data_IF_708664096610
#
_entry.id   IF_708664096610
#
_cell.length_a   1.000
_cell.length_b   1.000
_cell.length_c   1.000
_cell.angle_alpha   90.00
_cell.angle_beta   90.00
_cell.angle_gamma   90.00
#
_symmetry.space_group_name_H-M   'P 1'
#
loop_
_entity.id
_entity.type
_entity.pdbx_description
1 polymer ?
#
# COMPACT_ATOMS: atom_id res chain seq x y z
N UNK A 1 63.19 28.98 29.90
CA UNK A 1 63.86 28.46 28.18
C UNK A 1 63.69 26.91 28.35
N UNK A 2 62.34 26.50 27.94
CA UNK A 2 62.48 25.03 27.85
C UNK A 2 61.92 24.27 26.46
N UNK A 3 62.66 23.95 25.96
CA UNK A 3 62.89 23.45 24.26
C UNK A 3 61.87 22.22 24.31
N UNK A 4 60.67 22.70 22.95
CA UNK A 4 59.69 21.79 22.48
C UNK A 4 60.34 20.89 21.68
N UNK A 5 60.28 19.43 22.09
CA UNK A 5 60.87 18.26 20.96
C UNK A 5 60.30 18.71 20.04
N UNK A 6 60.88 18.21 19.12
CA UNK A 6 60.28 17.79 17.22
C UNK A 6 59.61 16.82 17.02
N UNK A 7 57.86 17.24 16.83
CA UNK A 7 56.98 16.46 16.02
C UNK A 7 57.54 15.87 14.84
N UNK A 8 57.76 14.25 14.79
CA UNK A 8 58.05 13.49 13.72
C UNK A 8 56.49 13.71 12.33
N UNK A 9 57.37 14.23 11.53
CA UNK A 9 56.52 14.25 10.18
C UNK A 9 55.63 13.66 9.72
N UNK A 10 54.53 14.03 9.61
CA UNK A 10 53.40 13.36 9.29
C UNK A 10 53.75 12.90 8.01
N UNK A 11 54.15 11.48 7.82
CA UNK A 11 54.18 10.74 5.97
C UNK A 11 52.52 11.37 5.61
N UNK A 12 52.44 11.59 4.49
CA UNK A 12 51.52 12.12 3.82
C UNK A 12 50.20 10.49 4.02
N UNK A 13 49.47 10.48 4.22
CA UNK A 13 48.55 9.28 4.53
C UNK A 13 47.85 9.36 2.74
N UNK A 14 48.55 8.47 1.96
CA UNK A 14 47.96 8.32 0.74
C UNK A 14 46.67 8.45 1.10
N UNK A 15 45.92 9.42 0.50
CA UNK A 15 43.97 9.46 0.17
C UNK A 15 43.96 8.42 -0.75
N UNK A 16 44.15 7.17 -0.45
CA UNK A 16 43.81 5.64 -1.30
C UNK A 16 42.38 6.45 -1.76
N UNK A 17 41.82 7.19 -2.48
CA UNK A 17 40.56 7.16 -3.17
C UNK A 17 40.15 5.62 -3.39
N UNK A 18 39.63 4.56 -2.33
CA UNK A 18 39.05 3.49 -2.21
C UNK A 18 38.21 3.51 -3.26
N UNK A 19 38.60 3.22 -4.64
CA UNK A 19 37.72 3.70 -6.02
C UNK A 19 36.16 3.00 -5.38
N UNK A 20 35.54 3.31 -4.93
CA UNK A 20 33.66 2.77 -4.77
C UNK A 20 33.72 1.65 -5.65
N UNK A 21 33.86 0.43 -5.38
CA UNK A 21 33.66 -0.19 -6.26
C UNK A 21 32.47 0.10 -7.40
N UNK A 22 32.40 0.14 -8.44
CA UNK A 22 30.97 0.48 -9.28
C UNK A 22 30.45 -1.14 -9.30
N UNK A 23 29.72 -1.52 -8.31
CA UNK A 23 28.74 -2.56 -8.10
C UNK A 23 28.01 -2.67 -9.37
N UNK A 24 28.48 -3.39 -10.15
CA UNK A 24 27.28 -3.02 -11.68
C UNK A 24 26.21 -3.49 -11.38
N UNK A 25 25.16 -2.11 -11.90
CA UNK A 25 23.97 -2.27 -11.72
C UNK A 25 23.38 -3.47 -11.83
N UNK A 26 22.74 -4.34 -10.43
CA UNK A 26 21.89 -5.56 -10.30
C UNK A 26 20.96 -5.19 -11.26
N UNK A 27 20.41 -6.29 -12.42
CA UNK A 27 19.37 -6.30 -12.95
C UNK A 27 18.34 -5.30 -12.53
N UNK A 28 18.18 -4.44 -13.31
CA UNK A 28 17.07 -3.49 -13.08
C UNK A 28 15.72 -4.45 -13.29
N UNK A 29 15.50 -5.40 -13.18
CA UNK A 29 14.20 -6.43 -13.51
C UNK A 29 13.26 -6.66 -12.35
N UNK A 30 13.70 -6.72 -11.08
CA UNK A 30 12.41 -6.76 -9.41
C UNK A 30 12.43 -5.49 -9.20
N UNK A 31 11.21 -5.55 -9.53
CA UNK A 31 10.51 -3.90 -8.42
C UNK A 31 10.38 -4.60 -6.72
N UNK A 32 10.89 -3.91 -5.60
CA UNK A 32 10.73 -4.52 -4.04
C UNK A 32 9.29 -5.07 -3.78
N UNK A 33 8.63 -4.77 -5.13
CA UNK A 33 6.96 -5.53 -3.98
C UNK A 33 6.75 -6.67 -5.39
N UNK A 34 6.15 -7.63 -4.94
CA UNK A 34 5.52 -8.79 -5.63
C UNK A 34 4.71 -8.40 -6.76
N UNK A 35 5.21 -9.16 -7.97
CA UNK A 35 4.26 -8.82 -9.29
C UNK A 35 2.43 -9.34 -8.67
N UNK A 36 1.70 -8.28 -9.45
CA UNK A 36 0.28 -8.08 -9.48
C UNK A 36 -0.48 -9.55 -9.97
N UNK A 37 -1.09 -10.06 -9.91
CA UNK A 37 -2.10 -11.19 -9.90
C UNK A 37 -2.56 -11.19 -11.43
N UNK A 38 -2.84 -11.72 -11.62
CA UNK A 38 -3.27 -11.95 -13.23
C UNK A 38 -4.57 -11.98 -12.91
N UNK A 39 -5.72 -11.19 -14.05
CA UNK A 39 -6.89 -11.05 -14.04
C UNK A 39 -7.14 -12.79 -14.33
N UNK A 40 -8.25 -13.56 -14.01
CA UNK A 40 -9.03 -14.78 -14.36
C UNK A 40 -9.52 -14.93 -15.74
N UNK A 41 -9.55 -15.73 -16.82
CA UNK A 41 -9.45 -15.64 -17.91
C UNK A 41 -11.55 -15.23 -18.54
N UNK A 42 -11.67 -15.09 -18.99
CA UNK A 42 -12.82 -14.11 -19.41
C UNK A 42 -14.52 -15.25 -19.18
N UNK A 43 -13.77 -16.42 -19.49
CA UNK A 43 -15.25 -17.88 -19.38
C UNK A 43 -15.48 -18.13 -18.46
N UNK A 44 -14.54 -17.84 -16.82
CA UNK A 44 -15.06 -18.24 -16.11
C UNK A 44 -15.44 -17.12 -14.99
N UNK A 45 -16.28 -15.99 -16.24
CA UNK A 45 -16.58 -14.77 -15.16
C UNK A 45 -17.95 -14.50 -15.83
N UNK A 46 -18.84 -14.08 -14.71
CA UNK A 46 -20.51 -13.56 -15.37
C UNK A 46 -20.39 -12.33 -15.21
N UNK A 47 -20.29 -11.20 -15.80
CA UNK A 47 -20.76 -9.58 -15.86
C UNK A 47 -21.99 -9.34 -16.45
N UNK A 48 -22.24 -7.93 -15.39
CA UNK A 48 -23.53 -7.82 -15.03
C UNK A 48 -23.36 -6.38 -15.20
N UNK A 49 -24.30 -5.20 -15.75
CA UNK A 49 -24.04 -4.08 -15.70
C UNK A 49 -25.19 -3.46 -14.94
N UNK A 50 -25.11 -2.67 -13.56
CA UNK A 50 -26.19 -1.97 -13.02
C UNK A 50 -26.31 -0.50 -12.85
N UNK A 51 -26.97 0.18 -12.69
CA UNK A 51 -26.98 1.48 -12.57
C UNK A 51 -26.59 1.78 -11.22
N UNK A 52 -26.00 3.23 -11.45
CA UNK A 52 -25.20 3.44 -10.06
C UNK A 52 -25.95 3.98 -8.92
N UNK A 53 -25.74 3.54 -7.48
CA UNK A 53 -26.46 3.50 -6.51
C UNK A 53 -25.41 4.74 -5.94
N UNK A 54 -26.64 5.32 -4.90
CA UNK A 54 -26.03 6.34 -3.98
C UNK A 54 -26.86 7.92 -4.61
N UNK A 55 -26.72 9.04 -3.46
CA UNK A 55 -27.00 10.12 -3.64
C UNK A 55 -25.86 11.02 -5.26
N UNK A 56 -26.44 10.66 -6.32
CA UNK A 56 -25.88 11.35 -7.84
C UNK A 56 -26.73 11.95 -8.20
N UNK A 57 -26.35 12.78 -9.37
CA UNK A 57 -27.01 13.15 -10.27
C UNK A 57 -27.60 12.80 -11.05
N UNK A 58 -28.09 13.68 -12.19
CA UNK A 58 -29.37 12.19 -13.40
C UNK A 58 -27.83 11.25 -13.67
N UNK A 59 -26.57 11.44 -14.32
CA UNK A 59 -25.90 11.07 -14.98
C UNK A 59 -25.76 9.09 -14.52
N UNK A 60 -25.69 9.55 -13.20
CA UNK A 60 -25.57 7.78 -11.98
C UNK A 60 -26.48 6.64 -12.54
N UNK A 61 -28.18 7.76 -12.30
CA UNK A 61 -29.47 6.98 -12.39
C UNK A 61 -29.65 6.40 -13.51
N UNK A 62 -29.41 6.76 -14.65
CA UNK A 62 -30.02 7.11 -15.77
C UNK A 62 -28.82 5.64 -16.59
N UNK A 63 -27.26 5.96 -16.52
CA UNK A 63 -26.34 5.29 -17.31
C UNK A 63 -25.88 4.04 -16.11
N UNK A 64 -25.90 3.02 -17.35
CA UNK A 64 -25.41 1.96 -16.75
C UNK A 64 -23.92 1.31 -16.70
N UNK A 65 -23.43 2.38 -16.06
CA UNK A 65 -21.68 2.44 -15.69
C UNK A 65 -21.46 1.62 -15.02
N UNK A 66 -22.69 0.95 -13.61
CA UNK A 66 -21.48 0.11 -12.28
C UNK A 66 -21.87 -0.77 -13.37
N UNK A 67 -20.19 -1.89 -13.03
CA UNK A 67 -20.11 -3.25 -13.46
C UNK A 67 -19.75 -4.53 -12.13
N UNK A 68 -21.09 -5.35 -11.91
CA UNK A 68 -20.85 -6.54 -11.42
C UNK A 68 -20.07 -7.85 -11.92
N UNK A 69 -19.26 -8.21 -11.33
CA UNK A 69 -18.34 -9.42 -11.85
C UNK A 69 -18.65 -10.88 -10.90
N UNK A 70 -18.85 -11.56 -11.50
CA UNK A 70 -19.11 -12.88 -10.12
C UNK A 70 -18.16 -13.82 -11.16
N UNK A 71 -17.14 -14.39 -9.81
CA UNK A 71 -16.49 -15.85 -10.58
C UNK A 71 -17.27 -16.94 -10.84
N UNK A 72 -17.37 -17.78 -11.25
CA UNK A 72 -18.34 -18.87 -11.20
C UNK A 72 -17.72 -20.10 -10.34
N UNK A 73 -16.74 -20.03 -10.38
CA UNK A 73 -16.10 -21.47 -9.43
C UNK A 73 -15.88 -21.13 -7.87
N UNK A 74 -15.33 -19.85 -7.49
CA UNK A 74 -15.43 -19.10 -6.63
C UNK A 74 -16.35 -18.57 -5.78
N UNK A 75 -17.82 -18.57 -6.47
CA UNK A 75 -18.29 -17.59 -6.28
C UNK A 75 -18.32 -16.06 -5.87
N UNK A 76 -17.25 -15.50 -6.18
CA UNK A 76 -16.80 -14.07 -5.52
C UNK A 76 -17.29 -13.74 -6.02
N UNK A 77 -18.29 -12.33 -5.68
CA UNK A 77 -19.01 -10.97 -5.95
C UNK A 77 -18.18 -10.01 -6.24
N UNK A 78 -18.06 -8.90 -7.08
CA UNK A 78 -17.22 -7.81 -6.71
C UNK A 78 -18.10 -6.20 -7.85
N UNK A 79 -18.63 -5.57 -7.04
CA UNK A 79 -19.22 -4.58 -7.89
C UNK A 79 -17.99 -3.51 -7.77
N UNK A 80 -18.25 -2.44 -9.06
CA UNK A 80 -17.36 -1.59 -8.89
C UNK A 80 -17.96 -0.42 -9.81
N UNK A 81 -17.84 0.77 -9.33
CA UNK A 81 -18.48 2.15 -9.50
C UNK A 81 -17.32 3.29 -9.35
N UNK A 82 -16.31 3.40 -9.65
CA UNK A 82 -15.35 4.21 -9.60
C UNK A 82 -15.39 5.69 -10.66
N UNK A 83 -15.55 4.97 -11.92
CA UNK A 83 -15.27 6.06 -13.06
C UNK A 83 -16.80 6.41 -13.68
N UNK A 84 -16.99 7.45 -14.20
CA UNK A 84 -18.42 7.18 -15.23
C UNK A 84 -17.92 6.61 -16.35
N UNK A 85 -16.96 5.62 -16.81
CA UNK A 85 -16.90 5.41 -17.67
C UNK A 85 -16.94 3.41 -17.59
N UNK A 86 -17.74 3.10 -18.11
CA UNK A 86 -18.31 1.47 -18.26
C UNK A 86 -16.90 0.39 -18.69
N UNK A 87 -15.99 0.85 -19.33
CA UNK A 87 -15.11 0.03 -20.28
C UNK A 87 -13.96 0.15 -18.82
N UNK A 88 -13.70 1.25 -18.58
CA UNK A 88 -12.66 1.65 -17.14
C UNK A 88 -12.94 0.80 -15.79
N UNK A 89 -14.62 1.03 -15.30
CA UNK A 89 -15.04 0.30 -14.26
C UNK A 89 -14.87 -1.41 -14.52
N UNK A 90 -14.97 -1.74 -16.05
CA UNK A 90 -14.37 -3.62 -16.12
C UNK A 90 -13.26 -3.59 -16.47
N UNK A 91 -12.17 -3.11 -16.06
CA UNK A 91 -10.80 -3.01 -16.12
C UNK A 91 -10.74 -3.30 -14.42
N UNK A 92 -11.03 -1.74 -13.41
CA UNK A 92 -10.76 -1.90 -12.30
C UNK A 92 -11.95 -3.24 -11.81
N UNK A 93 -12.72 -3.92 -11.83
CA UNK A 93 -13.37 -4.86 -11.24
C UNK A 93 -12.52 -6.12 -11.93
N UNK A 94 -11.88 -6.06 -12.52
CA UNK A 94 -10.97 -7.12 -13.16
C UNK A 94 -9.66 -7.29 -11.83
N UNK A 95 -9.01 -6.12 -11.71
CA UNK A 95 -8.51 -6.14 -11.32
C UNK A 95 -8.63 -6.42 -9.29
N UNK A 96 -9.38 -6.11 -9.03
CA UNK A 96 -10.41 -6.47 -7.43
C UNK A 96 -10.58 -7.43 -7.69
N UNK A 97 -11.35 -8.42 -8.52
CA UNK A 97 -11.40 -9.91 -8.63
C UNK A 97 -10.13 -10.66 -8.50
N UNK A 98 -9.06 -10.44 -9.13
CA UNK A 98 -7.82 -11.20 -8.94
C UNK A 98 -7.37 -10.60 -7.74
N UNK A 99 -7.62 -9.87 -6.59
CA UNK A 99 -6.55 -9.38 -5.50
C UNK A 99 -7.79 -10.30 -4.87
N UNK A 100 -9.05 -10.61 -4.67
CA UNK A 100 -9.73 -11.28 -4.24
C UNK A 100 -9.56 -12.57 -4.30
N UNK A 101 -9.73 -12.80 -5.12
CA UNK A 101 -8.71 -14.50 -5.26
C UNK A 101 -8.06 -14.47 -4.88
N UNK A 102 -6.51 -14.21 -4.78
CA UNK A 102 -5.02 -14.14 -4.61
C UNK A 102 -5.87 -14.14 -2.94
N UNK A 103 -5.87 -13.63 -2.15
CA UNK A 103 -6.58 -13.09 -1.09
C UNK A 103 -6.77 -14.72 -0.27
N UNK A 104 -8.09 -15.19 -0.91
CA UNK A 104 -8.32 -16.61 -0.90
C UNK A 104 -7.67 -17.60 -0.75
N UNK A 105 -7.07 -17.54 -1.82
CA UNK A 105 -5.90 -18.93 -2.40
C UNK A 105 -4.79 -18.67 -1.36
N UNK A 106 -4.09 -17.43 -1.09
CA UNK A 106 -2.68 -17.55 -0.59
C UNK A 106 -2.47 -16.68 0.72
N UNK A 107 -3.79 -15.97 0.96
CA UNK A 107 -4.01 -15.19 2.43
C UNK A 107 -2.87 -14.53 2.91
N UNK A 108 -1.98 -15.56 3.77
CA UNK A 108 -0.65 -14.52 4.33
C UNK A 108 0.32 -14.14 3.22
N UNK A 109 0.28 -15.12 2.04
CA UNK A 109 1.53 -14.92 1.39
C UNK A 109 1.02 -13.98 -0.17
N UNK A 110 -0.42 -13.50 -0.24
CA UNK A 110 -1.40 -12.64 -1.27
C UNK A 110 -0.39 -11.64 -0.93
N UNK A 111 -0.60 -11.07 -2.75
CA UNK A 111 -0.04 -9.91 -2.78
C UNK A 111 -0.75 -8.52 -1.82
N UNK A 112 -1.63 -8.31 -1.60
CA UNK A 112 -2.26 -7.40 -0.46
C UNK A 112 -1.62 -7.61 0.75
N UNK A 113 -0.81 -8.84 1.93
CA UNK A 113 -0.81 -8.55 3.01
C UNK A 113 0.71 -8.21 2.48
N UNK A 114 1.43 -8.91 1.50
CA UNK A 114 2.66 -8.40 1.89
C UNK A 114 2.86 -7.12 1.50
N UNK A 115 2.54 -6.09 0.56
CA UNK A 115 2.36 -5.38 0.89
C UNK A 115 1.94 -3.89 2.14
N UNK A 116 0.93 -4.45 2.78
CA UNK A 116 0.29 -4.42 3.91
C UNK A 116 1.65 -4.11 5.00
N UNK A 117 2.31 -5.38 5.32
CA UNK A 117 3.47 -5.63 6.08
C UNK A 117 4.71 -4.87 5.68
N UNK A 118 5.02 -4.70 4.17
CA UNK A 118 6.14 -3.72 3.66
C UNK A 118 5.72 -2.15 4.03
N UNK A 119 4.55 -1.66 3.88
CA UNK A 119 3.56 -0.15 4.20
C UNK A 119 3.82 0.07 5.89
N UNK A 120 3.41 -0.70 6.74
CA UNK A 120 3.70 -0.79 7.71
C UNK A 120 5.16 -1.06 8.41
N UNK A 121 6.04 -1.73 8.20
CA UNK A 121 7.40 -1.28 8.15
C UNK A 121 7.82 -0.16 8.06
N UNK A 122 7.57 0.19 7.13
CA UNK A 122 8.14 1.73 6.68
C UNK A 122 7.40 3.31 7.24
N UNK A 123 6.25 2.64 7.85
CA UNK A 123 5.23 3.46 8.42
C UNK A 123 6.32 3.87 10.18
N UNK A 124 6.27 2.69 10.50
CA UNK A 124 7.11 2.07 12.06
C UNK A 124 8.11 2.93 11.23
N UNK A 125 9.13 2.95 10.80
CA UNK A 125 10.18 3.60 10.57
C UNK A 125 10.59 4.73 10.43
N UNK A 126 9.34 5.40 9.71
CA UNK A 126 9.24 6.91 9.89
C UNK A 126 8.33 7.25 11.51
N UNK A 127 8.28 6.67 11.94
CA UNK A 127 7.26 7.03 13.09
C UNK A 127 8.73 7.43 14.23
N UNK A 128 9.32 6.30 13.91
CA UNK A 128 10.38 6.30 15.19
C UNK A 128 11.48 7.68 14.62
N UNK A 129 11.78 7.39 13.15
CA UNK A 129 12.98 8.59 12.74
C UNK A 129 12.39 10.00 13.60
N UNK A 130 10.85 10.62 13.21
CA UNK A 130 9.85 11.57 13.79
C UNK A 130 10.41 11.65 15.24
N UNK A 131 9.68 10.78 16.05
CA UNK A 131 10.34 10.32 17.45
C UNK A 131 11.10 11.23 17.98
N UNK A 132 12.59 11.03 17.46
CA UNK A 132 13.92 10.72 17.70
C UNK A 132 13.96 11.93 17.14
N UNK A 133 13.40 12.93 16.25
CA UNK A 133 13.96 14.23 16.04
C UNK A 133 13.10 15.77 16.59
N UNK A 134 11.96 14.96 17.51
CA UNK A 134 11.37 15.51 17.81
C UNK A 134 11.00 15.22 19.46
N UNK A 135 12.31 14.28 20.17
CA UNK A 135 12.82 13.96 21.38
C UNK A 135 13.15 15.14 21.63
N UNK A 136 12.85 16.01 23.13
CA UNK A 136 13.23 16.76 23.74
C UNK A 136 14.73 16.54 24.45
N UNK A 137 15.77 17.35 24.95
CA UNK A 137 16.91 16.05 25.28
C UNK A 137 16.11 16.86 26.91
N UNK A 138 15.34 17.58 27.49
CA UNK A 138 15.31 17.60 28.92
C UNK A 138 14.13 16.92 29.42
N UNK A 139 13.29 16.08 28.39
CA UNK A 139 12.01 14.97 28.96
C UNK A 139 13.16 14.09 29.33
N UNK A 140 12.84 13.47 31.17
CA UNK A 140 13.01 12.56 31.83
C UNK A 140 12.59 11.41 30.94
N UNK A 141 13.73 9.96 30.90
CA UNK A 141 13.22 9.06 30.28
C UNK A 141 11.58 8.19 31.42
N UNK A 142 10.46 8.84 31.12
CA UNK A 142 9.27 7.88 31.36
C UNK A 142 9.95 6.55 30.55
N UNK A 143 9.99 5.57 30.92
CA UNK A 143 9.83 4.28 30.86
C UNK A 143 8.77 3.86 30.81
N UNK A 144 7.51 3.84 30.00
CA UNK A 144 6.68 3.55 29.66
C UNK A 144 6.75 2.54 28.58
N UNK A 145 7.07 1.75 28.76
CA UNK A 145 7.37 0.15 27.96
C UNK A 145 5.67 -0.63 27.95
N UNK A 146 4.62 0.58 27.37
CA UNK A 146 3.35 -0.26 27.22
C UNK A 146 3.78 -0.73 25.68
N UNK A 147 3.18 -1.76 25.90
CA UNK A 147 2.58 -2.50 24.48
C UNK A 147 1.10 -2.05 24.62
N UNK A 148 1.05 -0.48 23.98
CA UNK A 148 -0.15 -0.02 23.86
C UNK A 148 -0.40 -0.57 22.62
N UNK A 149 -1.26 -1.75 22.37
CA UNK A 149 -2.06 -1.91 21.03
C UNK A 149 -2.68 -0.68 20.60
N UNK A 150 -1.64 -0.39 19.69
CA UNK A 150 -1.76 0.42 18.98
C UNK A 150 -2.92 0.47 17.90
N UNK A 151 -4.46 -0.22 18.33
CA UNK A 151 -5.14 1.00 17.73
C UNK A 151 -4.88 2.07 17.05
N UNK A 152 -4.30 2.36 16.25
CA UNK A 152 -4.52 3.50 15.72
C UNK A 152 -5.55 4.48 15.15
N UNK A 153 -6.21 4.90 15.89
CA UNK A 153 -7.35 5.80 16.09
C UNK A 153 -6.52 6.67 14.52
N UNK A 154 -7.32 6.53 13.42
CA UNK A 154 -7.27 7.45 12.14
C UNK A 154 -7.26 8.99 12.17
N UNK A 155 -6.19 9.17 13.17
CA UNK A 155 -6.62 11.26 12.73
C UNK A 155 -6.26 11.64 11.74
N UNK A 156 -6.94 11.72 10.72
CA UNK A 156 -7.29 12.41 9.64
C UNK A 156 -5.73 13.10 9.04
N UNK A 157 -4.78 12.30 8.20
CA UNK A 157 -4.05 13.20 6.67
C UNK A 157 -5.11 13.26 6.27
N UNK A 158 -5.97 14.40 5.84
CA UNK A 158 -6.53 14.73 4.20
C UNK A 158 -6.42 14.51 3.18
N UNK A 159 -5.18 13.65 3.04
CA UNK A 159 -4.29 13.37 1.44
C UNK A 159 -5.52 12.40 0.80
N UNK A 160 -6.60 13.32 0.29
CA UNK A 160 -7.05 12.44 -1.13
C UNK A 160 -7.92 11.44 -1.07
N UNK A 161 -8.10 10.74 -0.07
CA UNK A 161 -8.25 9.40 0.46
C UNK A 161 -9.68 8.87 0.15
N UNK A 162 -10.26 10.49 -0.33
CA UNK A 162 -12.14 9.76 -0.59
C UNK A 162 -12.12 8.83 -2.26
N UNK A 163 -11.11 8.56 -2.65
CA UNK A 163 -11.07 7.14 -3.33
C UNK A 163 -11.19 6.08 -2.66
N UNK A 164 -10.42 6.03 -2.30
CA UNK A 164 -9.91 4.52 -1.04
C UNK A 164 -10.75 4.16 0.00
N UNK A 165 -11.39 4.76 0.57
CA UNK A 165 -12.14 4.67 1.90
C UNK A 165 -13.68 4.20 1.15
N UNK A 166 -13.81 5.20 0.07
CA UNK A 166 -14.92 5.12 -0.90
C UNK A 166 -15.48 3.75 -1.42
N UNK A 167 -14.14 3.13 -1.88
CA UNK A 167 -14.02 2.01 -2.86
C UNK A 167 -14.23 0.79 -1.51
N UNK A 168 -13.99 0.90 -0.12
CA UNK A 168 -13.69 -0.10 1.03
C UNK A 168 -15.37 0.05 1.45
N UNK A 169 -15.85 0.80 1.18
CA UNK A 169 -17.09 1.13 2.03
C UNK A 169 -18.44 0.92 0.78
N UNK A 170 -18.10 1.05 0.00
CA UNK A 170 -19.10 0.28 -1.16
C UNK A 170 -18.95 -1.22 -1.37
N UNK A 171 -17.85 -1.84 -0.80
CA UNK A 171 -17.89 -2.93 -1.37
C UNK A 171 -18.37 -3.69 0.25
N UNK A 172 -18.04 -3.39 1.50
CA UNK A 172 -18.66 -3.67 2.71
C UNK A 172 -20.47 -3.42 2.68
N UNK A 173 -20.82 -2.45 1.95
CA UNK A 173 -22.41 -2.16 2.11
C UNK A 173 -23.46 -3.66 1.44
N UNK A 174 -22.43 -4.19 0.51
CA UNK A 174 -22.71 -5.12 -0.74
C UNK A 174 -22.84 -6.44 -0.22
N UNK A 175 -22.19 -7.00 1.35
CA UNK A 175 -21.80 -7.94 1.84
C UNK A 175 -23.04 -8.58 2.39
N UNK A 176 -23.89 -7.95 2.90
CA UNK A 176 -24.91 -7.74 4.49
C UNK A 176 -26.26 -7.74 4.01
N UNK A 177 -26.76 -7.84 2.54
CA UNK A 177 -28.37 -8.29 2.59
C UNK A 177 -29.07 -9.18 1.68
N UNK A 178 -28.36 -10.40 2.28
CA UNK A 178 -29.34 -11.39 1.44
C UNK A 178 -29.43 -12.33 2.90
N UNK A 179 -30.70 -11.92 3.39
CA UNK A 179 -32.11 -12.37 4.08
C UNK A 179 -33.21 -11.98 3.87
#
# INVERSE_FOLDING_TARGET
>A
MWMRPALPSLTRCGHGFLKRSVVAPAERGATRFPPRPKPPPEEEITEAYLKGSGPGGQKINKTNSAVQLKHIPTGIVVKCQDTRSREQNRKLAREHLAEKIDDLLNGENSRSAIVAKLKAKKKASAVKKSRRKHRSPDGEAEQGDEEEDNQVEEDGTEDDGQHAERVVKKVKIQEIRQG
#
